data_IF_281137165833
#
_entry.id   IF_281137165833
#
_cell.length_a   1.000
_cell.length_b   1.000
_cell.length_c   1.000
_cell.angle_alpha   90.00
_cell.angle_beta   90.00
_cell.angle_gamma   90.00
#
_symmetry.space_group_name_H-M   'P 1'
#
loop_
_entity.id
_entity.type
_entity.pdbx_description
1 polymer ?
#
# COMPACT_ATOMS: atom_id res chain seq x y z
N UNK A 1 3.76 -2.10 -1.31
CA UNK A 1 4.34 -2.62 -0.14
C UNK A 1 5.09 -1.38 0.29
N UNK A 2 5.16 -1.48 1.47
CA UNK A 2 6.04 -0.72 2.30
C UNK A 2 6.69 -1.10 4.06
N UNK A 3 6.78 -0.29 4.55
CA UNK A 3 7.17 -1.37 6.53
C UNK A 3 6.05 -0.81 7.41
N UNK A 4 5.74 -1.26 8.41
CA UNK A 4 4.94 -1.04 9.39
C UNK A 4 5.89 -1.10 10.72
N UNK A 5 4.98 -0.57 11.72
CA UNK A 5 5.93 -0.33 13.19
C UNK A 5 5.75 -1.44 13.81
N UNK A 6 4.65 -2.57 13.97
CA UNK A 6 4.42 -3.67 14.56
C UNK A 6 4.09 -4.44 14.06
N UNK A 7 4.74 -5.81 13.88
CA UNK A 7 4.35 -7.36 13.53
C UNK A 7 2.82 -7.28 13.73
N UNK A 8 1.82 -8.09 12.87
CA UNK A 8 -0.04 -8.16 13.29
C UNK A 8 -0.70 -6.57 13.18
N UNK A 9 0.08 -5.57 12.91
CA UNK A 9 -0.84 -4.28 12.90
C UNK A 9 -1.58 -4.76 11.02
N UNK A 10 -2.20 -3.77 11.73
CA UNK A 10 -3.39 -3.75 10.13
C UNK A 10 -2.80 -2.72 9.38
N UNK A 11 -2.67 -3.07 7.70
CA UNK A 11 -2.40 -1.67 7.15
C UNK A 11 -3.38 -1.32 6.27
N UNK A 12 -4.04 0.08 6.58
CA UNK A 12 -4.79 0.29 4.94
C UNK A 12 -4.88 1.41 4.08
N UNK A 13 -4.58 0.82 3.08
CA UNK A 13 -4.36 1.44 1.83
C UNK A 13 -5.45 2.58 1.31
N UNK A 14 -5.26 3.48 0.99
CA UNK A 14 -6.58 4.15 0.36
C UNK A 14 -6.13 4.42 -1.37
N UNK A 15 -6.72 4.22 -2.45
CA UNK A 15 -6.13 4.13 -4.04
C UNK A 15 -6.79 5.39 -4.57
N UNK A 16 -6.43 5.66 -5.70
CA UNK A 16 -6.65 7.12 -6.13
C UNK A 16 -8.33 7.48 -6.40
N UNK A 17 -8.71 6.26 -6.59
CA UNK A 17 -10.20 6.18 -6.93
C UNK A 17 -11.15 6.17 -5.54
N UNK A 18 -10.44 6.24 -4.79
CA UNK A 18 -11.10 6.00 -3.13
C UNK A 18 -11.19 4.67 -2.56
N UNK A 19 -11.31 3.39 -3.46
CA UNK A 19 -11.45 2.19 -2.73
C UNK A 19 -9.90 1.79 -2.10
N UNK A 20 -10.34 1.06 -1.03
CA UNK A 20 -9.00 0.49 -0.32
C UNK A 20 -8.47 -0.78 -0.20
N UNK A 21 -7.80 -1.20 0.13
CA UNK A 21 -7.14 -2.79 0.34
C UNK A 21 -6.06 -2.75 1.48
N UNK A 22 -6.15 -4.05 2.33
CA UNK A 22 -5.45 -3.97 3.25
C UNK A 22 -4.31 -5.18 3.69
N UNK A 23 -3.88 -4.62 4.11
CA UNK A 23 -2.62 -5.22 4.04
C UNK A 23 -1.85 -5.65 5.63
N UNK A 24 -1.08 -6.99 6.38
CA UNK A 24 -0.95 -7.01 7.31
C UNK A 24 0.81 -6.58 7.79
N UNK A 25 1.64 -5.95 8.77
CA UNK A 25 2.76 -6.07 9.15
C UNK A 25 3.44 -7.58 9.68
N UNK A 26 4.41 -7.57 8.46
CA UNK A 26 4.86 -9.12 9.06
C UNK A 26 5.84 -9.01 9.85
N UNK A 27 6.15 -10.43 10.50
CA UNK A 27 7.38 -10.13 11.29
C UNK A 27 9.03 -9.41 11.22
N UNK A 28 9.19 -9.13 10.30
CA UNK A 28 9.99 -8.51 9.38
C UNK A 28 9.93 -7.01 9.25
N UNK A 29 8.91 -6.44 9.76
CA UNK A 29 7.99 -5.15 9.40
C UNK A 29 7.51 -5.05 8.40
N UNK A 30 7.69 -5.42 7.36
CA UNK A 30 7.15 -5.70 6.08
C UNK A 30 5.83 -5.84 5.73
N UNK A 31 5.05 -5.17 4.56
CA UNK A 31 3.62 -5.36 4.04
C UNK A 31 3.81 -5.36 2.97
N UNK A 32 2.59 -5.46 2.24
CA UNK A 32 1.64 -5.54 1.02
C UNK A 32 0.37 -5.53 0.85
N UNK A 33 -0.22 -4.54 -0.15
CA UNK A 33 -1.73 -5.25 -0.37
C UNK A 33 -1.52 -5.36 -1.85
N UNK A 34 -2.85 -5.86 -2.28
CA UNK A 34 -2.74 -5.63 -3.79
C UNK A 34 -4.00 -4.89 -4.09
N UNK A 35 -3.69 -4.53 -5.16
CA UNK A 35 -4.98 -3.65 -6.13
C UNK A 35 -6.08 -4.05 -5.93
N UNK A 36 -7.09 -3.34 -5.49
CA UNK A 36 -8.70 -4.38 -5.74
C UNK A 36 -8.78 -4.28 -7.22
N UNK A 37 -9.94 -5.56 -7.31
CA UNK A 37 -10.02 -5.74 -8.71
C UNK A 37 -11.13 -4.61 -9.46
N UNK A 38 -10.47 -3.45 -10.85
CA UNK A 38 -10.97 -2.35 -11.37
C UNK A 38 -10.66 -1.29 -10.71
N UNK A 39 -9.55 -1.29 -9.85
CA UNK A 39 -8.57 0.27 -9.78
C UNK A 39 -7.08 0.27 -10.47
N UNK A 40 -7.14 0.99 -11.12
CA UNK A 40 -6.21 1.36 -12.28
C UNK A 40 -5.43 2.08 -11.46
N UNK A 41 -3.93 2.08 -11.63
CA UNK A 41 -2.68 2.79 -11.17
C UNK A 41 -1.91 3.00 -12.33
N UNK A 42 -1.79 5.02 -12.04
CA UNK A 42 -1.27 5.18 -13.51
C UNK A 42 0.15 5.90 -12.47
N UNK A 43 1.49 5.97 -13.36
CA UNK A 43 2.67 6.74 -12.81
C UNK A 43 1.84 8.22 -12.79
N UNK A 44 2.90 8.64 -11.06
CA UNK A 44 2.22 9.77 -10.60
C UNK A 44 0.75 9.56 -9.79
N UNK A 45 0.33 8.52 -9.74
CA UNK A 45 -1.06 8.75 -8.82
C UNK A 45 -0.59 8.59 -7.37
N UNK A 46 -0.98 9.16 -6.29
CA UNK A 46 -0.68 9.45 -4.57
C UNK A 46 -1.68 8.12 -4.77
N UNK A 47 -0.59 7.05 -3.56
CA UNK A 47 -1.61 6.42 -2.26
C UNK A 47 -1.32 7.06 -1.13
N UNK A 48 -2.35 6.85 -0.32
CA UNK A 48 -2.41 6.87 1.08
C UNK A 48 -2.69 5.67 1.93
N UNK A 49 -1.57 5.73 3.12
CA UNK A 49 -1.65 4.77 4.08
C UNK A 49 -2.09 4.67 5.08
N UNK A 50 -2.49 4.26 6.49
CA UNK A 50 -2.89 4.42 7.66
C UNK A 50 -2.47 3.02 8.41
N UNK A 51 -2.06 2.80 9.75
CA UNK A 51 -1.64 1.33 10.13
C UNK A 51 -2.62 1.91 11.52
N UNK A 52 -3.18 0.27 11.73
CA UNK A 52 -4.09 -0.07 13.14
C UNK A 52 -3.45 -0.79 13.61
N UNK A 53 -3.44 -0.62 15.34
CA UNK A 53 -2.72 -1.59 15.78
C UNK A 53 -4.11 -2.74 16.76
N UNK A 54 -3.14 -3.24 17.40
CA UNK A 54 -4.61 -4.53 18.21
C UNK A 54 -5.32 -3.89 18.99
N UNK A 55 -4.87 -2.82 19.58
CA UNK A 55 -6.02 -2.14 20.65
C UNK A 55 -6.62 -0.70 19.72
N UNK A 56 -6.72 -0.73 18.58
CA UNK A 56 -7.64 -0.08 17.77
C UNK A 56 -6.84 1.87 17.55
N UNK A 57 -5.79 2.25 17.93
CA UNK A 57 -5.02 3.14 17.66
C UNK A 57 -4.45 3.63 16.10
N UNK A 58 -4.56 4.44 15.44
CA UNK A 58 -4.50 4.39 14.30
C UNK A 58 -3.23 5.40 13.90
N UNK A 59 -2.12 4.84 13.24
CA UNK A 59 -1.30 6.60 12.88
C UNK A 59 -1.83 7.62 12.26
N UNK A 60 -0.85 8.44 12.03
CA UNK A 60 -1.43 9.61 10.95
C UNK A 60 -0.57 8.90 9.65
N UNK A 61 -1.47 9.43 8.52
CA UNK A 61 -1.12 9.34 7.12
C UNK A 61 0.21 9.21 6.45
N UNK A 62 0.65 7.98 5.96
CA UNK A 62 1.33 8.04 4.88
C UNK A 62 1.33 8.23 3.78
N UNK A 63 2.10 8.69 2.66
CA UNK A 63 1.76 8.39 1.32
C UNK A 63 2.62 8.17 0.44
N UNK A 64 2.33 7.87 -0.75
CA UNK A 64 3.68 7.03 -2.00
C UNK A 64 2.67 7.66 -3.28
N UNK A 65 4.10 8.24 -4.33
CA UNK A 65 3.79 7.78 -5.57
C UNK A 65 3.88 6.97 -6.32
N UNK A 66 2.95 6.68 -7.14
CA UNK A 66 3.20 5.22 -7.85
C UNK A 66 4.03 5.49 -9.23
N UNK A 67 5.36 4.82 -8.98
CA UNK A 67 6.44 4.29 -9.71
C UNK A 67 6.31 3.45 -11.05
N UNK A 68 6.19 3.54 -12.22
CA UNK A 68 6.17 2.55 -13.37
C UNK A 68 7.45 1.58 -13.30
N UNK A 69 7.07 0.65 -13.33
CA UNK A 69 8.48 -0.40 -12.78
C UNK A 69 8.65 -1.94 -13.95
N UNK A 70 7.72 -1.69 -14.56
CA UNK A 70 7.25 -2.12 -16.14
C UNK A 70 8.48 -2.05 -16.91
N UNK A 71 9.28 -3.02 -17.11
CA UNK A 71 9.98 -3.21 -17.96
C UNK A 71 10.30 -3.19 -19.48
N UNK A 72 10.92 -2.12 -20.49
CA UNK A 72 10.21 -2.37 -21.86
C UNK A 72 10.38 -3.41 -22.31
N UNK A 73 9.49 -3.63 -23.31
CA UNK A 73 9.45 -4.93 -23.93
C UNK A 73 10.85 -5.12 -24.88
N UNK A 74 11.04 -6.62 -25.03
CA UNK A 74 12.31 -7.27 -26.05
C UNK A 74 11.82 -6.51 -27.19
N UNK A 75 12.87 -6.05 -27.98
CA UNK A 75 13.11 -5.96 -29.35
C UNK A 75 12.80 -7.71 -30.45
N UNK A 76 11.89 -7.58 -31.40
CA UNK A 76 11.95 -8.80 -32.21
C UNK A 76 12.65 -8.84 -33.09
#
# INVERSE_FOLDING_TARGET
TGTGDEPGNTITVTFPDGTTGTGTVGEDGSWSVDVPEGTELNNGDEVTAVETDEAGNVSDEGTATVVDTTAPEAPT
#
